data_IF_966057837270
#
_entry.id   IF_966057837270
#
_cell.length_a   1.000
_cell.length_b   1.000
_cell.length_c   1.000
_cell.angle_alpha   90.00
_cell.angle_beta   90.00
_cell.angle_gamma   90.00
#
_symmetry.space_group_name_H-M   'P 1'
#
loop_
_entity.id
_entity.type
_entity.pdbx_description
1 polymer ?
#
# COMPACT_ATOMS: atom_id res chain seq x y z
N UNK A 1 34.73 -4.09 -20.16
CA UNK A 1 33.73 -3.22 -20.13
C UNK A 1 32.95 -4.41 -21.48
N UNK A 2 32.26 -4.23 -21.84
CA UNK A 2 31.87 -5.00 -22.61
C UNK A 2 30.16 -4.87 -22.30
N UNK A 3 29.61 -3.62 -22.69
CA UNK A 3 28.59 -3.37 -22.79
C UNK A 3 27.61 -4.56 -23.66
N UNK A 4 26.58 -5.27 -22.21
CA UNK A 4 25.82 -6.17 -23.46
C UNK A 4 24.31 -5.73 -23.30
N UNK A 5 23.74 -5.01 -24.24
CA UNK A 5 22.61 -5.41 -24.74
C UNK A 5 21.32 -4.69 -23.83
N UNK A 6 21.15 -3.17 -23.65
CA UNK A 6 19.86 -2.39 -23.41
C UNK A 6 19.23 -3.23 -24.60
N UNK A 7 18.68 -4.06 -24.62
CA UNK A 7 17.23 -4.81 -25.80
C UNK A 7 16.70 -3.70 -25.07
N UNK A 8 16.09 -2.70 -25.65
CA UNK A 8 14.66 -2.33 -26.18
C UNK A 8 13.92 -2.54 -26.51
N UNK A 9 13.41 -3.96 -26.18
CA UNK A 9 11.70 -4.47 -26.41
C UNK A 9 10.69 -3.40 -26.19
N UNK A 10 10.16 -2.14 -27.28
CA UNK A 10 9.27 -1.60 -27.40
C UNK A 10 7.87 -2.39 -28.21
N UNK A 11 7.09 -3.19 -27.37
CA UNK A 11 6.10 -3.68 -28.31
C UNK A 11 5.01 -3.09 -27.42
N UNK A 12 4.12 -2.07 -28.15
CA UNK A 12 3.40 -1.27 -27.76
C UNK A 12 2.10 -2.22 -27.41
N UNK A 13 1.86 -2.21 -26.20
CA UNK A 13 0.58 -3.34 -25.63
C UNK A 13 1.19 -3.50 -24.08
N UNK A 14 0.57 -2.68 -23.05
CA UNK A 14 -0.04 -2.48 -22.14
C UNK A 14 0.44 -3.46 -20.99
N UNK A 15 1.48 -3.82 -20.34
CA UNK A 15 1.88 -4.25 -19.16
C UNK A 15 3.09 -3.50 -18.15
N UNK A 16 2.78 -3.10 -17.65
CA UNK A 16 3.74 -2.26 -16.78
C UNK A 16 3.63 -3.40 -15.34
N UNK A 17 3.84 -4.48 -15.96
CA UNK A 17 3.87 -5.54 -14.75
C UNK A 17 5.57 -5.58 -14.45
N UNK A 18 5.77 -5.26 -13.29
CA UNK A 18 7.06 -5.38 -12.38
C UNK A 18 7.29 -7.09 -11.97
N UNK A 19 8.47 -7.38 -11.64
CA UNK A 19 8.80 -8.61 -11.12
C UNK A 19 7.84 -8.80 -9.45
N UNK A 20 8.32 -7.60 -9.28
CA UNK A 20 7.14 -7.25 -7.70
C UNK A 20 5.82 -7.69 -7.40
N UNK A 21 5.37 -7.31 -8.95
CA UNK A 21 3.36 -6.95 -8.76
C UNK A 21 3.34 -8.99 -9.47
N UNK A 22 4.35 -9.47 -10.63
CA UNK A 22 3.72 -10.63 -10.93
C UNK A 22 4.38 -11.62 -9.73
N UNK A 23 5.38 -11.54 -8.46
CA UNK A 23 5.26 -12.18 -7.51
C UNK A 23 3.92 -12.18 -6.49
N UNK A 24 3.52 -10.99 -6.39
CA UNK A 24 2.20 -10.95 -5.50
C UNK A 24 1.07 -11.35 -6.33
N UNK A 25 0.67 -11.58 -8.02
CA UNK A 25 -0.18 -12.04 -8.78
C UNK A 25 -0.16 -13.53 -8.57
N UNK A 26 0.96 -14.19 -8.93
CA UNK A 26 1.22 -15.57 -8.78
C UNK A 26 1.37 -16.13 -7.59
N UNK A 27 0.89 -14.90 -6.14
CA UNK A 27 0.85 -15.61 -4.83
C UNK A 27 2.23 -16.33 -4.20
N UNK A 28 3.57 -15.95 -4.70
CA UNK A 28 4.83 -16.83 -4.29
C UNK A 28 5.34 -15.67 -3.04
N UNK A 29 4.97 -16.15 -2.13
CA UNK A 29 5.02 -15.45 -0.73
C UNK A 29 6.78 -15.09 0.06
N UNK A 30 7.22 -15.85 -0.58
CA UNK A 30 8.98 -16.29 -0.33
C UNK A 30 9.43 -14.98 -1.78
N UNK A 31 8.52 -14.86 -2.84
CA UNK A 31 9.49 -13.78 -3.56
C UNK A 31 8.65 -12.48 -3.47
N UNK A 32 7.54 -12.45 -2.66
CA UNK A 32 7.17 -11.13 -2.54
C UNK A 32 8.32 -10.33 -1.43
N UNK A 33 8.88 -11.10 -0.45
CA UNK A 33 9.71 -11.52 0.70
C UNK A 33 11.07 -10.64 0.30
N UNK A 34 11.50 -11.41 -0.72
CA UNK A 34 13.05 -11.30 -1.37
C UNK A 34 12.97 -10.34 -1.94
N UNK A 35 11.67 -9.78 -3.17
CA UNK A 35 11.99 -8.69 -3.25
C UNK A 35 12.06 -7.22 -2.70
N UNK A 36 10.96 -7.42 -1.61
CA UNK A 36 10.22 -6.21 -0.58
C UNK A 36 11.91 -5.67 0.12
N UNK A 37 12.46 -6.80 0.13
CA UNK A 37 14.17 -7.12 1.04
C UNK A 37 15.28 -6.20 0.24
N UNK A 38 15.02 -6.52 -0.71
CA UNK A 38 15.79 -5.96 -1.76
C UNK A 38 15.08 -4.55 -2.26
N UNK A 39 14.15 -3.85 -1.87
CA UNK A 39 13.79 -2.50 -1.81
C UNK A 39 13.08 -2.29 -3.33
N UNK A 40 11.91 -3.32 -3.74
CA UNK A 40 11.05 -3.56 -4.75
C UNK A 40 10.18 -2.11 -4.67
N UNK A 41 10.34 -1.77 -5.53
CA UNK A 41 8.82 0.00 -5.64
C UNK A 41 7.58 -0.79 -5.29
N UNK A 42 7.32 -1.01 -4.42
CA UNK A 42 5.92 -1.39 -3.58
C UNK A 42 4.46 -0.47 -4.18
N UNK A 43 4.50 0.51 -4.81
CA UNK A 43 3.67 1.18 -5.08
C UNK A 43 3.71 1.40 -6.49
N UNK A 44 4.29 0.66 -7.29
CA UNK A 44 4.42 0.56 -8.60
C UNK A 44 3.04 -0.35 -8.97
N UNK A 45 2.28 0.29 -10.27
CA UNK A 45 1.40 -0.17 -11.22
C UNK A 45 1.20 -1.21 -12.30
N UNK A 46 0.73 -2.16 -12.83
CA UNK A 46 0.51 -2.85 -13.70
C UNK A 46 -0.41 -1.56 -14.74
N UNK A 47 -0.36 -2.49 -16.04
CA UNK A 47 -1.04 -1.93 -17.37
C UNK A 47 -2.19 -1.31 -16.87
N UNK A 48 -3.34 -1.76 -16.16
CA UNK A 48 -4.76 -1.76 -15.70
C UNK A 48 -4.77 -0.41 -14.57
N UNK A 49 -3.24 0.12 -13.94
CA UNK A 49 -3.31 0.98 -12.58
C UNK A 49 -3.24 0.21 -11.87
N UNK A 50 -3.44 -1.08 -11.72
CA UNK A 50 -3.70 -1.83 -10.68
C UNK A 50 -2.65 -1.78 -9.81
N UNK A 51 -1.97 -1.19 -8.60
CA UNK A 51 -1.16 -2.02 -7.47
C UNK A 51 -0.97 -3.29 -6.92
N UNK A 52 -0.19 -3.86 -5.82
CA UNK A 52 -0.19 -4.52 -5.61
C UNK A 52 -1.18 -5.57 -4.61
N UNK A 53 -1.62 -4.10 -4.00
CA UNK A 53 -2.93 -4.73 -2.92
C UNK A 53 -3.82 -4.95 -3.88
N UNK A 54 -4.24 -4.53 -5.19
CA UNK A 54 -5.96 -4.98 -6.25
C UNK A 54 -5.45 -6.28 -6.69
N UNK A 55 -3.97 -6.49 -6.85
CA UNK A 55 -3.36 -7.68 -7.41
C UNK A 55 -3.83 -9.00 -6.00
N UNK A 56 -2.95 -8.69 -5.12
CA UNK A 56 -3.43 -9.60 -3.76
C UNK A 56 -4.65 -10.04 -3.29
N UNK A 57 -5.58 -8.95 -3.60
CA UNK A 57 -7.32 -8.63 -2.96
C UNK A 57 -7.92 -9.92 -4.11
N UNK A 58 -7.26 -9.80 -5.09
CA UNK A 58 -8.06 -10.82 -6.35
C UNK A 58 -7.24 -12.06 -6.17
N UNK A 59 -6.55 -12.55 -5.41
CA UNK A 59 -5.55 -13.83 -5.70
C UNK A 59 -6.31 -14.21 -4.48
N UNK A 60 -6.64 -15.89 -4.83
CA UNK A 60 -7.51 -16.78 -3.62
C UNK A 60 -6.14 -17.79 -3.13
N UNK A 61 -5.10 -17.49 -3.60
CA UNK A 61 -3.89 -18.66 -3.20
C UNK A 61 -2.44 -18.23 -2.94
N UNK A 62 -2.37 -18.45 -1.80
CA UNK A 62 -0.54 -17.84 -1.54
C UNK A 62 0.01 -18.68 -0.97
N UNK A 63 0.86 -19.23 -1.49
CA UNK A 63 1.58 -19.88 -0.91
C UNK A 63 2.99 -19.53 -0.39
N UNK A 64 3.26 -20.55 1.09
CA UNK A 64 4.88 -20.09 1.34
C UNK A 64 5.98 -21.46 0.99
N UNK A 65 6.51 -21.40 0.26
CA UNK A 65 7.39 -22.71 0.04
C UNK A 65 8.44 -22.61 0.82
N UNK A 66 9.07 -21.98 1.21
CA UNK A 66 10.49 -21.91 1.95
C UNK A 66 10.82 -21.25 3.80
N UNK A 67 9.46 -19.91 3.87
CA UNK A 67 10.09 -19.20 4.80
C UNK A 67 8.86 -18.93 6.18
N UNK A 68 8.81 -18.45 7.10
CA UNK A 68 8.25 -18.30 7.97
C UNK A 68 7.83 -16.90 7.97
N UNK A 69 6.73 -16.27 7.43
CA UNK A 69 6.95 -14.21 7.25
C UNK A 69 6.06 -14.41 9.47
N UNK A 70 6.58 -14.33 10.45
CA UNK A 70 5.85 -13.68 11.45
C UNK A 70 4.82 -12.63 11.52
N UNK A 71 5.35 -11.73 10.33
CA UNK A 71 4.62 -10.45 10.67
C UNK A 71 3.20 -11.02 10.03
N UNK A 72 2.71 -11.91 9.34
CA UNK A 72 1.88 -11.96 8.41
C UNK A 72 0.83 -12.77 9.94
N UNK A 73 1.39 -13.71 10.81
CA UNK A 73 0.91 -13.94 11.98
C UNK A 73 0.00 -13.11 12.88
N UNK A 74 1.25 -11.48 12.72
CA UNK A 74 0.78 -10.56 13.60
C UNK A 74 -0.01 -9.80 13.49
N UNK A 75 -0.66 -9.88 11.84
CA UNK A 75 -1.45 -8.82 11.14
C UNK A 75 -2.97 -10.21 11.34
N UNK A 76 -2.46 -11.34 10.95
CA UNK A 76 -3.96 -12.15 11.38
C UNK A 76 -4.75 -12.22 12.49
N UNK A 77 -3.46 -11.87 13.51
CA UNK A 77 -3.98 -11.72 14.73
C UNK A 77 -4.41 -10.27 15.07
N UNK A 78 -3.93 -9.31 14.41
CA UNK A 78 -5.00 -7.83 14.33
C UNK A 78 -6.02 -7.76 13.94
N UNK A 79 -6.37 -8.97 12.57
CA UNK A 79 -7.51 -8.60 12.43
C UNK A 79 -8.94 -9.89 12.76
N UNK A 80 -8.30 -10.35 14.28
CA UNK A 80 -8.93 -11.50 14.81
C UNK A 80 -9.36 -12.45 14.08
N UNK A 81 -8.28 -12.93 12.84
CA UNK A 81 -8.29 -14.24 12.12
C UNK A 81 -7.62 -15.40 12.86
N UNK A 82 -8.36 -16.60 12.67
CA UNK A 82 -7.71 -17.83 13.09
C UNK A 82 -5.82 -18.36 12.40
N UNK A 83 -5.55 -19.34 12.90
CA UNK A 83 -3.73 -19.57 12.32
C UNK A 83 -4.40 -19.73 10.93
N UNK A 84 -5.31 -20.59 10.61
CA UNK A 84 -5.56 -21.14 8.96
C UNK A 84 -5.70 -20.18 8.20
N UNK A 85 -6.02 -19.06 8.20
CA UNK A 85 -6.17 -17.38 7.35
C UNK A 85 -4.79 -16.39 7.23
N UNK A 86 -3.83 -16.91 7.91
CA UNK A 86 -2.59 -16.26 7.68
C UNK A 86 -1.69 -15.77 6.64
N UNK A 87 -2.12 -16.43 5.39
CA UNK A 87 -2.27 -16.44 4.20
C UNK A 87 -3.36 -15.58 3.42
N UNK A 88 -4.23 -15.58 3.89
CA UNK A 88 -5.87 -14.74 3.32
C UNK A 88 -5.38 -13.68 2.78
N UNK A 89 -5.75 -13.32 1.79
CA UNK A 89 -5.70 -12.05 0.63
C UNK A 89 -5.67 -10.53 1.52
N UNK A 90 -6.38 -10.37 2.82
CA UNK A 90 -6.26 -9.44 3.23
C UNK A 90 -5.24 -9.38 4.08
N UNK A 91 -4.76 -10.17 5.13
CA UNK A 91 -3.80 -10.48 5.57
C UNK A 91 -2.60 -10.24 5.03
N UNK A 92 -2.51 -10.88 3.58
CA UNK A 92 -1.59 -10.40 2.78
C UNK A 92 -0.90 -8.79 2.42
N UNK A 93 -2.24 -8.13 1.79
CA UNK A 93 -2.52 -7.21 1.67
C UNK A 93 -2.31 -6.04 2.54
N UNK A 94 -2.60 -6.33 3.81
CA UNK A 94 -1.96 -5.87 5.06
C UNK A 94 -0.23 -5.96 5.58
N UNK A 95 0.06 -6.58 5.27
CA UNK A 95 1.07 -7.14 4.91
C UNK A 95 2.12 -6.65 3.95
N UNK A 96 1.42 -6.25 2.51
CA UNK A 96 2.24 -5.43 1.74
C UNK A 96 1.70 -3.59 2.57
N UNK A 97 1.08 -3.74 3.22
CA UNK A 97 0.44 -2.33 3.13
C UNK A 97 1.76 -1.80 4.43
N UNK A 98 1.95 -2.82 5.44
CA UNK A 98 3.16 -2.36 6.19
C UNK A 98 4.57 -2.09 5.53
N UNK A 99 4.73 -2.26 4.53
CA UNK A 99 5.71 -1.65 3.46
C UNK A 99 5.59 -0.46 2.69
N UNK A 100 3.90 0.22 2.82
CA UNK A 100 4.08 1.34 2.56
C UNK A 100 2.88 1.44 1.09
N UNK A 101 2.29 0.10 1.08
CA UNK A 101 1.71 -0.13 -0.14
C UNK A 101 0.18 1.01 0.12
N UNK A 102 -0.27 0.92 -0.85
CA UNK A 102 -1.46 2.08 -0.56
C UNK A 102 -2.96 1.35 -1.15
N UNK A 103 -4.11 1.66 0.10
CA UNK A 103 -5.05 1.09 0.09
C UNK A 103 -5.91 1.75 -0.53
N UNK A 104 -5.89 3.82 -0.73
CA UNK A 104 -6.60 4.62 -1.63
C UNK A 104 -6.14 4.75 -3.11
N UNK A 105 -5.33 3.68 -3.52
CA UNK A 105 -5.01 4.16 -5.02
C UNK A 105 -6.09 3.80 -5.98
N UNK A 106 -6.59 4.63 -6.59
CA UNK A 106 -7.59 4.37 -7.70
C UNK A 106 -6.91 3.58 -8.71
N UNK A 107 -7.53 2.16 -9.31
CA UNK A 107 -7.03 1.97 -10.11
C UNK A 107 -7.63 2.35 -11.47
N UNK A 108 -7.49 2.14 -13.07
CA UNK A 108 -7.82 2.56 -14.41
C UNK A 108 -9.36 2.83 -14.55
N UNK A 109 -10.31 1.60 -13.49
CA UNK A 109 -11.24 1.78 -13.14
C UNK A 109 -12.54 2.55 -12.28
N UNK A 110 -10.83 3.35 -11.57
CA UNK A 110 -11.49 4.09 -10.24
C UNK A 110 -11.90 3.25 -9.08
N UNK A 111 -11.28 1.92 -9.27
CA UNK A 111 -11.81 1.03 -8.04
C UNK A 111 -10.64 0.95 -6.97
N UNK A 112 -10.97 1.07 -5.62
CA UNK A 112 -9.35 1.35 -4.75
C UNK A 112 -9.72 -0.25 -3.71
N UNK A 113 -8.81 -0.91 -3.62
CA UNK A 113 -8.18 -1.59 -3.08
C UNK A 113 -9.03 -1.93 -1.65
N UNK A 114 -8.81 -1.09 -1.19
CA UNK A 114 -10.40 -1.23 0.00
C UNK A 114 -11.34 -1.49 -0.22
N UNK A 115 -12.05 -1.27 -1.62
CA UNK A 115 -13.37 -1.80 -1.80
C UNK A 115 -13.37 -3.32 -2.20
N UNK A 116 -12.16 -3.82 -3.00
CA UNK A 116 -12.37 -5.35 -3.35
C UNK A 116 -12.34 -6.13 -1.61
N UNK A 117 -12.68 -5.88 -0.59
CA UNK A 117 -12.54 -6.73 0.58
C UNK A 117 -14.23 -6.84 0.81
N UNK A 118 -14.85 -7.38 0.58
CA UNK A 118 -16.16 -8.02 0.53
C UNK A 118 -16.69 -8.19 1.92
N UNK A 119 -15.50 -8.93 2.77
CA UNK A 119 -16.05 -9.11 4.44
C UNK A 119 -16.22 -7.73 4.97
N UNK A 120 -17.39 -7.39 5.59
CA UNK A 120 -17.60 -6.11 5.84
C UNK A 120 -16.83 -5.66 7.81
N UNK A 121 -17.00 -6.69 8.20
CA UNK A 121 -16.01 -7.01 9.44
C UNK A 121 -14.68 -6.92 9.38
N UNK A 122 -14.35 -7.58 8.31
CA UNK A 122 -13.22 -7.27 7.90
C UNK A 122 -12.64 -6.18 7.92
N UNK A 123 -13.17 -5.22 6.82
CA UNK A 123 -12.86 -4.03 6.30
C UNK A 123 -13.11 -3.05 7.06
N UNK A 124 -13.83 -2.92 7.97
CA UNK A 124 -14.13 -2.07 8.62
C UNK A 124 -13.20 -2.14 10.44
N UNK A 125 -12.83 -3.80 10.87
CA UNK A 125 -11.44 -3.62 11.15
C UNK A 125 -10.01 -3.14 11.31
N UNK A 126 -9.80 -3.45 9.31
CA UNK A 126 -8.57 -2.91 8.29
C UNK A 126 -8.75 -1.67 8.75
N UNK A 127 -10.03 -0.98 8.60
CA UNK A 127 -9.95 0.95 8.81
C UNK A 127 -9.52 1.20 10.16
N UNK A 128 -9.88 0.55 11.23
CA UNK A 128 -9.59 0.95 12.14
C UNK A 128 -8.19 1.24 12.36
N UNK A 129 -7.03 0.75 12.05
CA UNK A 129 -5.43 1.40 12.03
C UNK A 129 -4.98 1.29 10.35
N UNK A 130 -5.79 2.10 9.28
CA UNK A 130 -5.41 2.61 8.82
C UNK A 130 -5.40 4.62 8.63
N UNK A 131 -4.17 4.78 8.34
CA UNK A 131 -4.02 6.50 8.61
C UNK A 131 -5.59 6.53 7.73
N UNK A 132 -6.46 7.92 7.68
CA UNK A 132 -7.18 8.42 7.07
C UNK A 132 -6.70 8.59 5.61
N UNK A 133 -8.00 8.43 4.99
CA UNK A 133 -7.38 9.38 3.26
C UNK A 133 -6.77 10.67 3.71
N UNK A 134 -6.31 11.35 2.56
CA UNK A 134 -5.98 12.49 2.91
C UNK A 134 -6.95 13.21 1.66
N UNK A 135 -7.87 14.19 2.60
CA UNK A 135 -8.96 15.13 2.66
C UNK A 135 -9.01 15.96 1.23
N UNK A 136 -7.63 16.04 0.68
CA UNK A 136 -7.81 16.89 -0.61
C UNK A 136 -7.71 15.83 -2.02
N UNK A 137 -6.61 15.16 -2.07
CA UNK A 137 -6.64 13.95 -3.35
C UNK A 137 -7.11 13.03 -3.03
N UNK A 138 -7.75 11.96 -1.69
CA UNK A 138 -8.45 11.03 -1.84
C UNK A 138 -7.89 10.06 -2.52
N UNK A 139 -6.64 9.99 -2.94
CA UNK A 139 -6.03 8.64 -3.81
C UNK A 139 -4.72 8.05 -2.76
N UNK A 140 -4.39 8.68 -1.63
CA UNK A 140 -3.61 8.30 -0.75
C UNK A 140 -3.93 8.62 0.27
N UNK A 141 -3.13 7.87 1.51
CA UNK A 141 -3.62 8.43 3.05
C UNK A 141 -2.88 9.71 3.66
N UNK A 142 -3.31 10.44 4.84
CA UNK A 142 -3.00 11.63 4.96
C UNK A 142 -1.52 10.90 5.88
N UNK A 143 -1.01 11.77 5.61
CA UNK A 143 0.76 11.67 6.03
C UNK A 143 1.69 13.17 6.72
N UNK A 144 0.85 14.20 6.85
CA UNK A 144 1.11 15.51 6.98
C UNK A 144 0.21 15.58 8.78
N UNK A 145 1.29 15.75 9.37
CA UNK A 145 0.55 15.86 10.84
C UNK A 145 0.83 17.57 11.21
N UNK A 146 -0.11 18.59 11.93
CA UNK A 146 0.09 19.72 11.94
C UNK A 146 0.33 19.62 13.38
N UNK A 147 1.03 20.80 13.74
CA UNK A 147 1.16 21.64 14.73
C UNK A 147 0.75 23.33 14.92
N UNK A 148 -0.44 23.72 16.05
CA UNK A 148 -0.36 22.82 17.37
C UNK A 148 -0.74 21.71 17.36
N UNK A 149 -2.16 21.52 16.62
CA UNK A 149 -3.39 20.50 16.68
C UNK A 149 -3.37 18.90 16.59
N UNK A 150 -2.55 18.63 16.15
CA UNK A 150 -1.84 17.29 15.74
C UNK A 150 -2.90 16.87 14.43
N UNK A 151 -3.85 17.20 14.02
CA UNK A 151 -4.54 16.99 13.03
C UNK A 151 -4.23 16.14 11.78
N UNK A 152 -3.67 14.90 11.77
CA UNK A 152 -3.40 14.50 10.10
C UNK A 152 -4.16 13.93 9.39
N UNK A 153 -4.81 15.39 8.24
CA UNK A 153 -5.64 15.59 7.70
C UNK A 153 -5.01 15.53 5.76
N UNK A 154 -3.85 15.90 5.66
CA UNK A 154 -3.11 15.74 3.92
C UNK A 154 -2.20 14.78 3.90
N UNK A 155 -2.41 14.42 3.11
CA UNK A 155 -0.99 13.39 2.16
C UNK A 155 0.03 14.76 2.00
N UNK A 156 1.59 14.33 2.24
CA UNK A 156 2.60 15.32 1.97
C UNK A 156 2.61 16.10 0.48
N UNK A 157 2.31 15.45 0.05
CA UNK A 157 2.34 15.87 -1.40
C UNK A 157 1.27 17.10 -1.62
N UNK A 158 -0.20 17.09 -1.38
CA UNK A 158 -0.86 17.68 -1.00
C UNK A 158 -0.61 19.12 -0.04
N UNK A 159 -0.19 18.92 1.03
CA UNK A 159 0.65 19.87 2.00
C UNK A 159 1.74 20.73 1.36
N UNK A 160 2.29 20.41 0.19
CA UNK A 160 3.47 20.96 -0.33
C UNK A 160 2.97 21.83 -1.45
N UNK A 161 1.98 21.19 -2.06
CA UNK A 161 1.46 21.88 -3.23
C UNK A 161 0.10 23.61 -2.40
N UNK A 162 -0.55 23.07 -1.75
CA UNK A 162 -1.67 23.80 -0.82
C UNK A 162 -0.98 24.70 -0.21
N UNK A 163 0.35 24.89 0.92
CA UNK A 163 1.18 25.45 1.65
C UNK A 163 0.00 26.40 2.38
N UNK A 164 -1.24 25.67 3.58
CA UNK A 164 -2.42 26.71 3.79
C UNK A 164 -1.40 26.65 5.21
N UNK A 165 -2.10 28.15 5.78
CA UNK A 165 -1.67 28.56 6.36
C UNK A 165 -2.50 28.40 8.13
N UNK A 166 -3.41 27.26 7.77
CA UNK A 166 -4.33 26.59 8.92
C UNK A 166 -4.57 25.44 8.62
N UNK A 167 -5.16 24.59 9.85
CA UNK A 167 -5.28 23.40 9.40
C UNK A 167 -6.65 23.35 9.11
N UNK A 168 -7.53 22.56 7.78
CA UNK A 168 -8.69 22.60 7.36
C UNK A 168 -9.79 21.93 7.94
N UNK A 169 -9.32 21.11 9.45
CA UNK A 169 -10.20 21.05 10.67
C UNK A 169 -10.18 21.47 11.40
N UNK A 170 -9.58 22.35 12.27
CA UNK A 170 -10.01 23.19 13.35
C UNK A 170 -9.34 24.20 13.15
N UNK A 171 -8.98 24.97 11.98
CA UNK A 171 -9.01 26.25 11.75
C UNK A 171 -7.23 26.88 12.28
N UNK A 172 -7.32 26.19 13.61
CA UNK A 172 -5.85 26.29 14.40
C UNK A 172 -4.75 26.66 13.14
N UNK A 173 -3.45 27.74 13.43
CA UNK A 173 -2.76 28.07 12.56
C UNK A 173 -1.58 27.51 12.69
N UNK A 174 -1.30 26.65 11.46
CA UNK A 174 -0.46 25.80 11.25
C UNK A 174 1.54 25.89 11.31
N UNK A 175 1.45 25.59 12.71
CA UNK A 175 3.21 26.47 12.80
C UNK A 175 4.16 25.20 12.60
N UNK A 176 4.21 24.18 12.16
CA UNK A 176 4.87 22.80 11.27
C UNK A 176 4.10 22.26 11.46
N UNK A 177 4.73 20.97 10.55
CA UNK A 177 4.71 19.89 10.00
C UNK A 177 5.27 18.51 10.56
N UNK A 178 4.90 17.16 10.78
CA UNK A 178 5.44 16.31 10.67
C UNK A 178 4.99 15.39 9.72
N UNK A 179 6.03 14.97 9.83
CA UNK A 179 5.66 13.21 8.57
C UNK A 179 5.04 12.35 9.42
N UNK A 180 4.35 11.45 8.87
CA UNK A 180 3.86 10.12 9.91
C UNK A 180 4.09 9.40 9.01
N UNK A 181 4.90 7.71 9.51
CA UNK A 181 5.65 6.90 8.52
C UNK A 181 6.66 6.46 7.76
N UNK A 182 7.78 7.64 8.14
CA UNK A 182 9.31 7.41 7.43
C UNK A 182 9.85 6.66 8.99
N UNK A 183 9.66 5.76 8.96
CA UNK A 183 10.18 4.81 9.49
C UNK A 183 11.80 4.52 8.72
N UNK A 184 13.33 5.62 9.30
CA UNK A 184 14.56 5.43 9.13
C UNK A 184 14.38 4.21 8.54
N UNK A 185 14.79 3.50 8.36
CA UNK A 185 15.63 2.14 7.78
C UNK A 185 17.15 2.19 8.49
#
# INVERSE_FOLDING_TARGET
MLDKDSVKFDMEGKHKMTPFLRAVESGHLGMIKKLLDKGAKVNAVNGEGNNCLHLALQNDAFHSEEEHIALLDKYAFKLSLTQGNRTCSTVVATYLFHFGANFYHPNGENVIPLDLIQDRNLKEKLKTFLPPPCTFCRVTYASSEFKPCRHTVLCRGCYIRIKGESCPTCEQPISGVREFGKKTI
#
